data_IF_771708806947
#
_entry.id   IF_771708806947
#
_cell.length_a   1.000
_cell.length_b   1.000
_cell.length_c   1.000
_cell.angle_alpha   90.00
_cell.angle_beta   90.00
_cell.angle_gamma   90.00
#
_symmetry.space_group_name_H-M   'P 1'
#
loop_
_entity.id
_entity.type
_entity.pdbx_description
1 polymer ?
#
# COMPACT_ATOMS: atom_id res chain seq x y z
N UNK A 1 -9.40 -8.29 -9.14
CA UNK A 1 -8.00 -8.52 -8.23
C UNK A 1 -6.99 -6.86 -8.60
N UNK A 2 -7.06 -6.09 -7.24
CA UNK A 2 -6.25 -5.36 -7.36
C UNK A 2 -4.31 -5.59 -7.53
N UNK A 3 -3.79 -4.59 -8.66
CA UNK A 3 -2.82 -4.68 -8.29
C UNK A 3 -2.07 -3.42 -8.01
N UNK A 4 -1.19 -3.45 -6.98
CA UNK A 4 0.10 -2.34 -6.58
C UNK A 4 1.48 -2.63 -7.75
N UNK A 5 1.99 -1.40 -7.91
CA UNK A 5 3.44 -1.44 -8.09
C UNK A 5 4.18 -0.58 -7.19
N UNK A 6 5.40 -1.24 -6.56
CA UNK A 6 6.13 -0.68 -5.85
C UNK A 6 6.37 0.89 -6.83
N UNK A 7 6.98 1.96 -5.33
CA UNK A 7 7.06 3.36 -5.59
C UNK A 7 6.39 4.10 -6.30
N UNK A 8 5.08 3.67 -6.98
CA UNK A 8 4.10 4.60 -7.51
C UNK A 8 2.68 4.84 -6.95
N UNK A 9 1.98 5.77 -7.11
CA UNK A 9 0.53 5.57 -6.93
C UNK A 9 -0.15 5.25 -7.84
N UNK A 10 -1.23 4.13 -7.00
CA UNK A 10 -1.63 2.87 -7.62
C UNK A 10 -3.08 3.90 -7.58
N UNK A 11 -4.28 3.61 -8.95
CA UNK A 11 -5.59 3.88 -8.73
C UNK A 11 -6.36 2.62 -8.33
N UNK A 12 -6.78 2.06 -7.39
CA UNK A 12 -7.36 1.17 -6.82
C UNK A 12 -8.94 1.61 -6.86
N UNK A 13 -9.43 0.82 -7.40
CA UNK A 13 -10.97 0.31 -7.99
C UNK A 13 -12.10 -0.30 -7.13
N UNK A 14 -13.00 0.24 -6.09
CA UNK A 14 -13.68 -1.01 -5.30
C UNK A 14 -15.32 -0.77 -5.94
N UNK A 15 -16.46 -1.37 -5.53
CA UNK A 15 -17.43 -1.67 -5.34
C UNK A 15 -17.93 -0.93 -4.13
N UNK A 16 -17.80 0.06 -2.86
CA UNK A 16 -17.60 0.42 -1.62
C UNK A 16 -19.50 0.68 -1.61
N UNK A 17 -19.56 1.90 -2.59
CA UNK A 17 -20.73 2.34 -2.54
C UNK A 17 -22.41 2.47 -2.58
N UNK A 18 -22.13 1.29 -2.76
CA UNK A 18 -23.42 -0.09 -2.83
C UNK A 18 -23.57 -0.73 -1.86
N UNK A 19 -22.57 -0.60 -1.11
CA UNK A 19 -22.67 -1.41 0.39
C UNK A 19 -22.78 -0.74 1.53
N UNK A 20 -22.63 0.92 1.10
CA UNK A 20 -22.12 1.18 2.57
C UNK A 20 -23.49 1.36 3.47
N UNK A 21 -23.34 1.60 4.15
CA UNK A 21 -24.89 1.68 4.91
C UNK A 21 -24.60 2.85 6.23
N UNK A 22 -23.49 3.53 6.59
CA UNK A 22 -23.01 4.58 7.28
C UNK A 22 -23.54 6.32 6.35
N UNK A 23 -23.92 6.92 6.98
CA UNK A 23 -23.98 8.31 6.30
C UNK A 23 -22.74 8.75 6.66
N UNK A 24 -21.79 9.61 6.15
CA UNK A 24 -20.19 10.05 5.99
C UNK A 24 -19.46 8.88 6.35
N UNK A 25 -19.52 7.91 5.40
CA UNK A 25 -18.60 6.33 6.00
C UNK A 25 -17.22 7.18 5.24
N UNK A 26 -16.16 6.99 6.15
CA UNK A 26 -14.94 6.92 5.71
C UNK A 26 -14.77 4.95 5.38
N UNK A 27 -13.65 5.53 4.52
CA UNK A 27 -13.37 3.66 4.14
C UNK A 27 -11.85 3.51 4.64
N UNK A 28 -11.52 1.94 5.64
CA UNK A 28 -10.11 1.45 5.47
C UNK A 28 -10.07 0.39 4.83
N UNK A 29 -8.48 0.62 4.28
CA UNK A 29 -8.22 -0.84 3.87
C UNK A 29 -7.27 -1.79 4.55
N UNK A 30 -7.45 -2.91 5.19
CA UNK A 30 -6.73 -3.75 5.26
C UNK A 30 -6.07 -4.93 4.69
N UNK A 31 -5.21 -5.00 4.25
CA UNK A 31 -3.75 -5.47 3.59
C UNK A 31 -3.36 -7.03 4.53
N UNK A 32 -3.44 -8.00 4.32
CA UNK A 32 -2.93 -9.19 4.83
C UNK A 32 -1.93 -9.93 4.01
N UNK A 33 -0.64 -9.89 4.58
CA UNK A 33 0.69 -10.36 3.54
C UNK A 33 0.35 -11.76 3.98
N UNK A 34 0.30 -12.84 2.37
CA UNK A 34 0.00 -14.05 2.76
C UNK A 34 1.28 -15.01 3.08
N UNK A 35 2.40 -14.36 2.65
CA UNK A 35 4.01 -15.11 3.37
C UNK A 35 4.25 -14.65 4.75
N UNK A 36 4.00 -13.13 5.10
CA UNK A 36 4.41 -12.79 6.29
C UNK A 36 3.93 -12.90 7.44
N UNK A 37 2.29 -13.19 6.92
CA UNK A 37 1.60 -12.90 8.03
C UNK A 37 1.36 -11.71 8.76
N UNK A 38 1.64 -10.90 8.74
CA UNK A 38 1.70 -9.06 8.43
C UNK A 38 0.27 -8.78 8.08
N UNK A 39 -0.35 -7.46 9.21
CA UNK A 39 -1.70 -6.91 8.34
C UNK A 39 -1.36 -5.70 8.51
N UNK A 40 -1.57 -4.84 7.53
CA UNK A 40 -1.53 -3.18 7.28
C UNK A 40 -2.53 -2.39 7.34
N UNK A 41 -3.00 -1.81 7.84
CA UNK A 41 -4.71 -1.30 7.71
C UNK A 41 -4.27 0.50 7.23
N UNK A 42 -4.57 0.88 6.04
CA UNK A 42 -4.70 2.05 5.13
C UNK A 42 -5.74 2.84 4.98
N UNK A 43 -5.58 3.91 5.59
CA UNK A 43 -6.96 5.02 5.04
C UNK A 43 -7.37 5.25 3.65
N UNK A 44 -8.27 5.15 3.24
CA UNK A 44 -9.01 5.04 1.75
C UNK A 44 -9.20 6.98 1.75
N UNK A 45 -7.86 7.50 1.15
CA UNK A 45 -8.20 8.97 1.06
C UNK A 45 -8.60 10.08 -0.26
N UNK A 46 -9.42 10.45 -0.49
CA UNK A 46 -9.00 11.48 -2.19
C UNK A 46 -9.80 10.14 -2.90
N UNK A 47 -11.61 10.04 -2.76
CA UNK A 47 -12.06 9.37 -3.35
C UNK A 47 -12.07 10.13 -4.91
N UNK A 48 -11.68 9.47 -6.43
CA UNK A 48 -11.46 10.20 -7.86
C UNK A 48 -12.19 9.68 -8.93
N UNK A 49 -13.49 8.88 -7.99
CA UNK A 49 -14.20 7.94 -9.11
C UNK A 49 -14.97 9.44 -9.57
N UNK A 50 -14.57 8.88 -10.99
CA UNK A 50 -16.40 9.94 -12.22
C UNK A 50 -17.69 9.76 -11.61
N UNK A 51 -17.90 8.31 -11.39
CA UNK A 51 -19.25 8.06 -10.74
C UNK A 51 -19.03 6.96 -9.46
N UNK A 52 -18.90 8.03 -8.41
CA UNK A 52 -19.42 6.91 -7.51
C UNK A 52 -20.20 6.20 -6.57
N UNK A 53 -21.49 6.32 -7.91
CA UNK A 53 -22.56 5.56 -7.09
C UNK A 53 -22.69 4.19 -7.69
N UNK A 54 -21.37 3.93 -8.55
CA UNK A 54 -20.91 2.70 -9.13
C UNK A 54 -19.88 2.03 -8.55
N UNK A 55 -18.76 3.01 -8.28
CA UNK A 55 -17.03 2.51 -7.99
C UNK A 55 -16.55 3.85 -7.03
N UNK A 56 -15.41 3.53 -6.11
CA UNK A 56 -14.90 4.31 -5.73
C UNK A 56 -13.37 3.91 -6.28
N UNK A 57 -12.79 5.12 -6.76
CA UNK A 57 -11.58 4.79 -7.12
C UNK A 57 -9.94 5.49 -6.19
N UNK A 58 -9.28 5.10 -5.18
CA UNK A 58 -8.60 5.78 -4.29
C UNK A 58 -7.44 5.17 -5.24
N UNK A 59 -6.39 6.70 -5.01
CA UNK A 59 -4.85 6.62 -5.07
C UNK A 59 -4.33 6.19 -3.67
N UNK A 60 -4.01 4.62 -3.88
CA UNK A 60 -2.70 4.45 -3.10
C UNK A 60 -1.48 4.30 -3.38
N UNK A 61 -0.57 5.17 -2.57
CA UNK A 61 1.03 5.26 -2.76
C UNK A 61 1.38 4.39 -2.49
N UNK A 62 2.56 3.36 -2.81
CA UNK A 62 3.44 2.46 -2.55
C UNK A 62 4.65 3.40 -2.23
N UNK A 63 5.64 2.74 -1.26
CA UNK A 63 6.56 4.02 -1.10
C UNK A 63 7.62 3.20 0.02
N UNK A 64 9.03 3.74 0.53
CA UNK A 64 9.07 3.05 1.11
C UNK A 64 8.89 3.15 2.40
N UNK A 65 8.24 4.05 3.03
CA UNK A 65 7.87 4.93 4.30
C UNK A 65 6.25 4.88 4.51
N UNK A 66 6.25 4.21 5.46
CA UNK A 66 4.18 4.17 5.86
C UNK A 66 3.64 5.65 6.13
N UNK A 67 2.52 6.10 5.56
CA UNK A 67 1.78 7.26 6.13
C UNK A 67 0.36 6.69 5.73
N UNK A 68 0.26 5.56 7.08
CA UNK A 68 -0.95 5.11 6.47
C UNK A 68 -2.49 5.53 6.74
N UNK A 69 -2.43 6.91 7.23
CA UNK A 69 -3.90 7.89 7.39
C UNK A 69 -3.71 8.61 6.21
N UNK A 70 -2.92 8.92 5.41
CA UNK A 70 -2.80 9.66 4.21
C UNK A 70 -2.63 8.77 2.93
N UNK A 71 -2.84 7.38 2.79
CA UNK A 71 -3.36 6.51 1.73
C UNK A 71 -1.58 5.64 1.05
N UNK A 72 -0.39 6.13 2.11
CA UNK A 72 0.60 5.92 1.53
C UNK A 72 1.19 4.49 2.33
N UNK A 73 1.72 3.60 2.24
CA UNK A 73 2.00 2.35 2.21
C UNK A 73 3.34 1.57 1.80
N UNK A 74 3.73 1.10 2.21
CA UNK A 74 4.98 0.19 2.27
C UNK A 74 4.59 -1.34 1.83
N UNK A 75 4.66 -1.73 0.86
CA UNK A 75 4.39 -3.58 1.24
C UNK A 75 5.49 -4.39 0.45
N UNK A 76 5.42 -5.34 1.25
CA UNK A 76 6.20 -6.39 -0.05
C UNK A 76 5.74 -7.37 -0.74
N UNK A 77 6.86 -7.09 -1.39
CA UNK A 77 5.81 -7.61 -3.40
C UNK A 77 5.61 -9.14 -2.96
N UNK A 78 4.67 -9.39 -3.06
CA UNK A 78 3.80 -10.54 -2.69
C UNK A 78 2.79 -10.87 -3.42
N UNK A 79 1.39 -11.78 -2.76
CA UNK A 79 0.09 -11.89 -2.55
C UNK A 79 0.01 -11.24 -1.18
N UNK A 80 -1.63 -10.94 -1.57
CA UNK A 80 -2.07 -10.38 -0.02
C UNK A 80 -3.84 -10.64 -0.33
N UNK A 81 -4.52 -11.14 0.80
CA UNK A 81 -6.06 -10.77 1.09
C UNK A 81 -6.27 -9.60 1.48
N UNK A 82 -7.12 -8.73 0.88
CA UNK A 82 -7.80 -7.50 1.14
C UNK A 82 -9.08 -7.63 1.89
N UNK A 83 -9.62 -6.63 2.75
CA UNK A 83 -10.75 -6.73 3.35
C UNK A 83 -10.64 -4.77 3.95
N UNK A 84 -11.82 -4.40 2.71
CA UNK A 84 -12.15 -2.98 2.59
C UNK A 84 -13.43 -2.80 4.21
N UNK A 85 -13.33 -2.05 4.25
CA UNK A 85 -14.09 -2.08 5.63
C UNK A 85 -15.06 0.26 5.50
N UNK A 86 -16.16 0.08 6.15
CA UNK A 86 -16.50 1.76 6.31
C UNK A 86 -16.22 1.50 7.93
N UNK A 87 -16.28 2.89 8.11
CA UNK A 87 -15.99 3.58 9.20
C UNK A 87 -16.65 4.93 9.68
N UNK A 88 -17.28 5.17 10.68
CA UNK A 88 -17.65 6.74 11.23
C UNK A 88 -16.53 7.25 11.86
N UNK A 89 -15.29 6.17 12.19
CA UNK A 89 -14.29 6.43 13.33
C UNK A 89 -13.26 7.34 12.40
N UNK A 90 -12.01 8.45 13.60
CA UNK A 90 -11.00 9.29 13.10
C UNK A 90 -9.93 8.45 13.01
N UNK A 91 -10.18 7.26 14.04
CA UNK A 91 -8.78 6.14 13.92
C UNK A 91 -8.82 5.17 13.45
N UNK A 92 -7.44 4.87 12.57
CA UNK A 92 -7.22 3.93 12.05
C UNK A 92 -7.17 2.57 12.87
N UNK A 93 -8.44 1.93 13.39
CA UNK A 93 -8.97 1.26 14.07
C UNK A 93 -10.19 0.27 13.14
N UNK A 94 -9.47 -1.43 13.70
CA UNK A 94 -10.50 -2.24 13.08
C UNK A 94 -11.48 -2.42 14.27
N UNK A 95 -11.63 -2.09 15.21
CA UNK A 95 -12.00 -2.57 16.28
C UNK A 95 -13.10 -1.72 17.00
N UNK A 96 -12.93 -0.38 16.23
CA UNK A 96 -14.14 0.28 16.68
C UNK A 96 -15.72 -0.29 15.93
N UNK A 97 -16.54 -0.38 16.89
CA UNK A 97 -17.73 -0.71 16.80
C UNK A 97 -18.62 -0.26 15.11
N UNK A 98 -18.30 0.82 14.67
CA UNK A 98 -19.24 1.31 13.38
C UNK A 98 -17.74 0.54 12.40
N UNK A 99 -16.76 0.07 13.01
CA UNK A 99 -16.20 -0.65 11.25
C UNK A 99 -16.45 -2.15 11.08
N UNK A 100 -17.30 -1.92 9.82
CA UNK A 100 -17.59 -2.99 9.72
C UNK A 100 -17.26 -3.01 7.92
N UNK A 101 -17.29 -4.83 7.58
CA UNK A 101 -16.79 -5.04 6.37
C UNK A 101 -17.10 -4.84 5.07
N UNK A 102 -17.10 -4.10 3.86
CA UNK A 102 -17.83 -3.88 2.76
C UNK A 102 -17.16 -4.30 1.00
N UNK A 103 -15.89 -5.09 1.32
CA UNK A 103 -15.58 -5.75 0.37
C UNK A 103 -14.69 -6.78 0.74
N UNK A 104 -14.05 -7.88 -0.18
CA UNK A 104 -13.25 -8.31 0.34
C UNK A 104 -12.82 -9.07 -1.31
N UNK A 105 -11.45 -9.17 -1.09
CA UNK A 105 -10.83 -9.71 -2.28
C UNK A 105 -8.84 -9.94 -1.97
N UNK A 106 -8.48 -10.52 -3.10
CA UNK A 106 -7.20 -10.30 -3.65
C UNK A 106 -6.70 -9.55 -4.19
N UNK A 107 -5.21 -9.47 -4.09
CA UNK A 107 -4.20 -7.98 -3.94
C UNK A 107 -3.13 -9.11 -3.95
N UNK A 108 -2.20 -8.21 -5.53
CA UNK A 108 -0.75 -8.51 -5.59
C UNK A 108 0.07 -7.01 -5.89
N UNK A 109 1.11 -6.79 -5.01
CA UNK A 109 2.10 -6.55 -4.97
C UNK A 109 3.36 -6.93 -5.98
N UNK A 110 3.55 -6.00 -6.78
CA UNK A 110 4.46 -6.50 -8.07
C UNK A 110 6.06 -5.22 -7.81
N UNK A 111 7.24 -5.61 -8.54
CA UNK A 111 8.55 -4.48 -8.86
C UNK A 111 8.87 -4.49 -7.81
N UNK A 112 10.36 -3.90 -7.49
CA UNK A 112 11.20 -3.76 -6.17
C UNK A 112 10.92 -2.92 -5.42
N UNK A 113 11.37 -3.07 -4.08
CA UNK A 113 11.40 -1.98 -3.25
C UNK A 113 12.96 -0.95 -4.07
N UNK A 114 13.21 0.06 -4.65
CA UNK A 114 13.96 0.95 -4.95
C UNK A 114 14.72 0.95 -3.17
N UNK A 115 15.86 0.01 -3.14
CA UNK A 115 16.70 0.13 -1.99
C UNK A 115 16.85 1.65 -1.89
N UNK A 116 16.39 2.93 -1.48
CA UNK A 116 17.61 4.28 -1.34
C UNK A 116 18.91 3.84 -1.55
N UNK A 117 19.48 4.35 -2.60
CA UNK A 117 20.83 3.95 -3.57
C UNK A 117 21.11 3.79 -1.99
N UNK A 118 21.91 2.31 -1.71
CA UNK A 118 23.07 3.13 -0.37
C UNK A 118 23.73 3.17 -0.81
N UNK A 119 24.58 4.02 -0.71
CA UNK A 119 26.25 4.94 -1.10
C UNK A 119 26.80 3.67 -0.91
N UNK A 120 27.28 3.03 -2.48
CA UNK A 120 28.21 2.07 -2.67
C UNK A 120 29.60 2.51 -2.30
N UNK A 121 30.02 2.08 -0.69
CA UNK A 121 31.26 2.75 -0.32
C UNK A 121 31.95 1.72 -0.89
N UNK A 122 32.49 1.45 -2.25
CA UNK A 122 33.62 0.78 -2.50
C UNK A 122 35.06 1.03 -1.87
N UNK A 123 34.99 -0.04 -1.39
CA UNK A 123 36.41 0.05 -0.28
C UNK A 123 37.04 -0.60 -1.39
N UNK A 124 37.66 -0.03 -2.37
CA UNK A 124 39.08 -0.67 -3.00
C UNK A 124 40.13 0.06 -3.04
N UNK A 125 41.67 -0.47 -3.11
CA UNK A 125 42.81 -0.16 -2.77
C UNK A 125 42.93 0.89 -4.17
N UNK A 126 43.17 1.78 -4.11
CA UNK A 126 43.29 2.96 -4.94
C UNK A 126 44.82 2.79 -5.63
N UNK A 127 45.01 2.19 -6.59
CA UNK A 127 46.76 1.66 -7.31
C UNK A 127 46.89 3.01 -7.52
N UNK A 128 47.98 4.02 -7.53
CA UNK A 128 48.55 5.03 -8.42
C UNK A 128 48.22 5.17 -9.41
N UNK A 129 47.57 4.35 -10.85
CA UNK A 129 46.88 4.97 -11.65
C UNK A 129 45.30 5.09 -11.82
N UNK A 130 44.82 4.87 -10.43
CA UNK A 130 43.19 5.21 -10.11
C UNK A 130 42.27 4.35 -10.78
N UNK A 131 42.69 3.31 -10.80
CA UNK A 131 42.30 2.18 -11.48
C UNK A 131 41.30 1.31 -10.08
N UNK A 132 39.99 1.03 -10.40
CA UNK A 132 39.13 0.64 -8.85
C UNK A 132 38.86 -0.90 -9.48
N UNK A 133 39.63 -2.13 -8.77
CA UNK A 133 38.66 -3.48 -8.59
C UNK A 133 38.09 -3.49 -7.65
N UNK A 134 36.85 -4.26 -8.26
CA UNK A 134 35.94 -4.81 -7.49
C UNK A 134 36.11 -6.45 -6.79
N UNK A 135 36.10 -6.40 -5.57
CA UNK A 135 36.23 -7.72 -5.39
C UNK A 135 34.83 -8.63 -5.11
N UNK A 136 35.07 -9.82 -5.61
CA UNK A 136 33.27 -10.56 -5.99
C UNK A 136 34.08 -11.84 -5.14
N UNK A 137 33.43 -12.21 -3.99
CA UNK A 137 33.62 -12.86 -2.90
C UNK A 137 32.95 -13.76 -3.24
#
# INVERSE_FOLDING_TARGET
MIRITKNTTNDVVFTLNEKTTLSGAKYLLAVYNNQSFETKVVRLTGDTSNNIIRYNSFPITEASTDDLDNGQVNLIAGTYDYSAYQTIGSDLSLTAATTTIVERGKLIVTGESNATGGTQIIVGEIDNDNTIYTIVE
#
